data_IF_256398482613
#
_entry.id   IF_256398482613
#
_cell.length_a   1.000
_cell.length_b   1.000
_cell.length_c   1.000
_cell.angle_alpha   90.00
_cell.angle_beta   90.00
_cell.angle_gamma   90.00
#
_symmetry.space_group_name_H-M   'P 1'
#
loop_
_entity.id
_entity.type
_entity.pdbx_description
1 polymer ?
#
# COMPACT_ATOMS: atom_id res chain seq x y z
N UNK A 1 -22.47 5.76 -3.07
CA UNK A 1 -22.67 6.19 -1.52
C UNK A 1 -24.66 6.39 -1.88
N UNK A 2 -24.38 5.68 -0.93
CA UNK A 2 -26.22 5.94 -0.47
C UNK A 2 -26.64 6.43 0.93
N UNK A 3 -27.64 7.21 0.66
CA UNK A 3 -28.31 7.95 2.00
C UNK A 3 -29.99 8.39 2.15
N UNK A 4 -30.09 7.25 2.87
CA UNK A 4 -31.69 6.89 3.04
C UNK A 4 -32.16 6.21 1.22
N UNK A 5 -33.18 6.71 0.58
CA UNK A 5 -33.29 6.28 -0.62
C UNK A 5 -32.52 6.77 -1.98
N UNK A 6 -31.39 7.90 -1.95
CA UNK A 6 -31.40 8.49 -2.49
C UNK A 6 -29.49 7.58 -2.63
N UNK A 7 -29.43 7.46 -4.27
CA UNK A 7 -28.20 6.88 -4.45
C UNK A 7 -27.16 7.73 -5.64
N UNK A 8 -25.93 7.56 -4.58
CA UNK A 8 -25.07 8.89 -5.36
C UNK A 8 -23.75 7.66 -6.08
N UNK A 9 -23.35 8.48 -7.54
CA UNK A 9 -21.98 7.69 -8.03
C UNK A 9 -20.76 8.59 -7.99
N UNK A 10 -20.30 7.89 -7.56
CA UNK A 10 -18.53 8.27 -7.35
C UNK A 10 -17.42 7.31 -7.78
N UNK A 11 -16.55 7.95 -8.13
CA UNK A 11 -15.00 7.25 -8.65
C UNK A 11 -14.36 7.09 -7.39
N UNK A 12 -13.10 6.61 -7.45
CA UNK A 12 -11.73 6.50 -6.95
C UNK A 12 -11.17 5.92 -8.09
N UNK A 13 -9.85 6.93 -8.18
CA UNK A 13 -8.74 6.35 -8.43
C UNK A 13 -8.04 4.25 -8.37
N UNK A 14 -7.37 4.41 -9.53
CA UNK A 14 -7.65 2.35 -9.39
C UNK A 14 -6.72 2.44 -8.30
N UNK A 15 -5.47 2.94 -8.04
CA UNK A 15 -4.37 2.81 -6.39
C UNK A 15 -5.14 3.29 -5.39
N UNK A 16 -5.57 4.12 -5.07
CA UNK A 16 -6.62 4.52 -3.56
C UNK A 16 -7.53 3.33 -3.43
N UNK A 17 -8.18 2.29 -4.34
CA UNK A 17 -9.14 1.57 -4.41
C UNK A 17 -8.31 0.48 -4.12
N UNK A 18 -7.40 0.18 -5.05
CA UNK A 18 -6.64 -1.10 -4.51
C UNK A 18 -5.74 -0.77 -2.93
N UNK A 19 -4.89 0.26 -2.44
CA UNK A 19 -4.88 0.45 -0.91
C UNK A 19 -6.10 0.41 -0.03
N UNK A 20 -7.49 0.69 -0.32
CA UNK A 20 -9.12 0.73 0.69
C UNK A 20 -9.12 -1.10 0.50
N UNK A 21 -8.99 -1.53 -0.49
CA UNK A 21 -9.73 -2.98 -0.97
C UNK A 21 -9.01 -3.67 0.00
N UNK A 22 -7.12 -3.83 -0.17
CA UNK A 22 -6.43 -4.46 0.52
C UNK A 22 -5.89 -4.01 2.04
N UNK A 23 -6.65 -2.61 2.62
CA UNK A 23 -5.48 -2.68 3.71
C UNK A 23 -4.26 -1.49 3.77
N UNK A 24 -3.70 -1.39 2.60
CA UNK A 24 -2.23 -1.14 2.42
C UNK A 24 -2.48 0.86 3.56
N UNK A 25 -1.62 0.74 4.23
CA UNK A 25 -0.81 2.30 4.38
C UNK A 25 0.42 2.65 3.88
N UNK A 26 1.31 3.59 4.41
CA UNK A 26 2.46 3.84 3.46
C UNK A 26 3.69 2.59 4.05
N UNK A 27 3.02 2.35 4.95
CA UNK A 27 3.95 1.03 5.87
C UNK A 27 3.63 -0.53 5.31
N UNK A 28 2.52 -0.50 5.10
CA UNK A 28 2.05 -1.75 4.00
C UNK A 28 2.32 -1.66 2.33
N UNK A 29 2.55 -0.58 2.39
CA UNK A 29 2.86 0.18 0.72
C UNK A 29 4.60 -0.42 0.60
N UNK A 30 5.66 0.10 1.73
CA UNK A 30 6.46 -0.42 1.95
C UNK A 30 7.23 -1.99 1.46
N UNK A 31 6.28 -2.22 2.61
CA UNK A 31 6.23 -3.72 3.04
C UNK A 31 5.57 -4.75 1.97
N UNK A 32 5.47 -4.34 0.70
CA UNK A 32 4.96 -4.89 -0.36
C UNK A 32 6.51 -5.32 -1.13
N UNK A 33 7.41 -4.83 -0.64
CA UNK A 33 8.82 -4.92 -1.02
C UNK A 33 9.83 -5.49 0.25
N UNK A 34 9.47 -6.26 0.57
CA UNK A 34 9.93 -6.84 1.69
C UNK A 34 11.35 -7.54 1.43
N UNK A 35 10.91 -8.55 0.45
CA UNK A 35 12.36 -9.44 -0.17
C UNK A 35 13.51 -8.45 -0.57
N UNK A 36 13.05 -7.66 -1.52
CA UNK A 36 13.83 -6.68 -2.10
C UNK A 36 14.65 -5.90 -1.04
N UNK A 37 13.46 -5.70 -0.03
CA UNK A 37 14.88 -4.52 1.01
C UNK A 37 15.55 -5.62 1.82
N UNK A 38 15.09 -6.84 1.85
CA UNK A 38 16.04 -7.71 2.83
C UNK A 38 17.27 -7.96 1.57
N UNK A 39 17.18 -7.91 0.39
CA UNK A 39 18.05 -8.42 -0.84
C UNK A 39 18.73 -7.12 -0.70
N UNK A 40 18.59 -6.08 -0.20
CA UNK A 40 19.17 -4.93 -0.60
C UNK A 40 20.55 -4.98 0.54
N UNK A 41 19.33 -5.02 2.08
CA UNK A 41 20.30 -5.14 3.56
C UNK A 41 21.27 -6.33 3.22
N UNK A 42 21.28 -7.49 3.12
CA UNK A 42 22.21 -8.42 2.83
C UNK A 42 23.16 -8.56 1.99
N UNK A 43 23.18 -6.79 0.89
CA UNK A 43 24.68 -6.43 0.37
C UNK A 43 25.25 -5.34 1.20
N UNK A 44 24.45 -4.79 1.78
CA UNK A 44 25.36 -4.21 2.78
C UNK A 44 26.70 -4.14 3.49
N UNK A 45 27.73 -3.50 3.53
CA UNK A 45 29.07 -3.65 4.25
C UNK A 45 28.90 -3.96 5.78
N UNK A 46 29.73 -4.74 6.26
CA UNK A 46 29.62 -5.31 7.48
C UNK A 46 30.15 -3.94 9.11
N UNK A 47 30.34 -2.29 8.06
CA UNK A 47 30.30 -1.32 8.79
C UNK A 47 28.78 -0.71 9.28
N UNK A 48 27.78 -0.96 8.41
CA UNK A 48 26.43 -0.16 8.21
C UNK A 48 25.46 -0.64 9.08
N UNK A 49 25.95 -2.03 9.87
CA UNK A 49 25.17 -2.69 10.83
C UNK A 49 25.62 -2.41 12.21
#
# INVERSE_FOLDING_TARGET
>A
VKAGEKTYRFTIDAFRRHCMMNGLDSIGLTLQHDDAIAAYEAKQPAFMN
#
